data_IF_029068960700
#
_entry.id   IF_029068960700
#
_cell.length_a   1.000
_cell.length_b   1.000
_cell.length_c   1.000
_cell.angle_alpha   90.00
_cell.angle_beta   90.00
_cell.angle_gamma   90.00
#
_symmetry.space_group_name_H-M   'P 1'
#
loop_
_entity.id
_entity.type
_entity.pdbx_description
1 polymer ?
#
# COMPACT_ATOMS: atom_id res chain seq x y z
N UNK A 1 16.58 -1.41 -18.31
CA UNK A 1 15.80 -2.20 -17.35
C UNK A 1 14.41 -1.18 -16.86
N UNK A 2 13.84 -1.72 -16.41
CA UNK A 2 12.67 -1.44 -15.51
C UNK A 2 12.95 -1.99 -14.22
N UNK A 3 13.33 -1.18 -13.52
CA UNK A 3 13.45 -1.59 -12.13
C UNK A 3 12.45 -2.25 -11.35
N UNK A 4 12.06 -3.18 -11.11
CA UNK A 4 11.21 -3.86 -10.68
C UNK A 4 10.66 -3.68 -8.68
N UNK A 5 10.28 -3.23 -8.97
CA UNK A 5 10.02 -2.68 -7.29
C UNK A 5 9.25 -4.05 -6.43
N UNK A 6 9.73 -4.24 -5.75
CA UNK A 6 9.41 -5.47 -5.33
C UNK A 6 8.91 -5.05 -3.18
N UNK A 7 7.66 -5.23 -3.04
CA UNK A 7 6.93 -5.11 -1.79
C UNK A 7 6.65 -6.37 -1.34
N UNK A 8 7.28 -6.43 -0.09
CA UNK A 8 7.44 -7.86 1.21
C UNK A 8 6.40 -7.45 2.31
N UNK A 9 4.65 -7.81 2.50
CA UNK A 9 4.06 -7.28 3.06
C UNK A 9 3.98 -8.63 4.18
N UNK A 10 3.54 -8.83 5.57
CA UNK A 10 3.26 -10.22 6.49
C UNK A 10 1.82 -9.82 6.94
N UNK A 11 0.73 -10.74 6.98
CA UNK A 11 -0.27 -10.73 7.50
C UNK A 11 -0.25 -10.71 9.33
N UNK A 12 -1.49 -8.96 9.66
CA UNK A 12 -0.82 -8.97 11.33
C UNK A 12 0.38 -8.19 11.80
N UNK A 13 1.48 -7.66 10.84
CA UNK A 13 2.66 -7.27 11.07
C UNK A 13 2.69 -5.74 10.26
N UNK A 14 3.38 -4.37 10.92
CA UNK A 14 3.77 -3.72 10.76
C UNK A 14 4.72 -3.03 9.78
N UNK A 15 5.62 -3.97 9.92
CA UNK A 15 6.74 -4.36 8.88
C UNK A 15 6.56 -4.62 7.71
N UNK A 16 7.49 -4.08 6.85
CA UNK A 16 6.98 -3.89 5.62
C UNK A 16 8.53 -3.88 4.99
N UNK A 17 8.80 -4.08 3.67
CA UNK A 17 9.69 -4.65 2.62
C UNK A 17 9.83 -3.39 1.56
N UNK A 18 10.26 -2.36 1.33
CA UNK A 18 10.37 -2.24 -0.13
C UNK A 18 11.70 -2.71 -0.43
N UNK A 19 12.19 -2.75 -1.64
CA UNK A 19 13.33 -3.39 -2.35
C UNK A 19 14.35 -3.83 -1.16
N UNK A 20 13.81 -4.39 -0.22
CA UNK A 20 15.06 -5.31 0.87
C UNK A 20 14.98 -3.95 1.74
N UNK A 21 14.82 -2.76 1.83
CA UNK A 21 14.45 -1.50 2.97
C UNK A 21 13.03 -1.64 3.94
N UNK A 22 13.47 -1.98 5.19
CA UNK A 22 12.32 -2.28 5.88
C UNK A 22 11.70 -0.73 6.77
N UNK A 23 10.31 -0.90 6.30
CA UNK A 23 9.53 0.01 6.54
C UNK A 23 8.46 -0.09 7.28
N UNK A 24 7.43 0.83 7.44
CA UNK A 24 6.14 0.41 9.10
C UNK A 24 4.91 0.83 8.45
N UNK A 25 4.12 0.47 8.42
CA UNK A 25 2.34 0.78 7.81
C UNK A 25 1.37 1.08 9.08
N UNK A 26 0.65 1.87 8.93
CA UNK A 26 -0.22 2.65 9.82
C UNK A 26 -1.44 1.84 9.90
N UNK A 27 -1.43 0.76 9.19
CA UNK A 27 -2.59 -0.14 9.11
C UNK A 27 -1.87 -1.58 8.88
N UNK A 28 -2.33 -2.71 9.25
CA UNK A 28 -1.50 -4.32 9.58
C UNK A 28 -2.52 -4.77 7.99
N UNK A 29 -1.61 -5.59 7.34
CA UNK A 29 -2.48 -6.11 5.98
C UNK A 29 -3.47 -7.43 6.84
N UNK A 30 -4.99 -7.28 6.38
CA UNK A 30 -6.02 -8.89 7.45
C UNK A 30 -6.34 -9.65 6.43
N UNK A 31 -7.17 -10.49 6.38
CA UNK A 31 -8.00 -11.42 5.41
C UNK A 31 -9.70 -10.64 6.44
N UNK A 32 -10.25 -10.90 5.04
CA UNK A 32 -11.38 -10.52 5.44
C UNK A 32 -12.06 -12.18 3.75
N UNK A 33 -13.48 -12.37 4.10
CA UNK A 33 -13.69 -13.50 3.15
C UNK A 33 -12.82 -13.86 2.37
N UNK A 34 -11.97 -14.72 2.92
CA UNK A 34 -10.65 -15.54 2.06
C UNK A 34 -9.53 -14.51 1.26
N UNK A 35 -9.98 -13.05 1.38
CA UNK A 35 -9.51 -12.05 0.39
C UNK A 35 -8.32 -11.28 1.62
N UNK A 36 -7.16 -10.91 1.31
CA UNK A 36 -5.73 -10.66 1.59
C UNK A 36 -6.09 -9.17 1.32
N UNK A 37 -6.38 -8.19 2.37
CA UNK A 37 -6.78 -6.36 2.60
C UNK A 37 -5.66 -6.38 2.49
N UNK A 38 -5.07 -5.21 2.12
CA UNK A 38 -3.48 -4.52 1.87
C UNK A 38 -4.23 -3.03 2.13
N UNK A 39 -3.36 -2.20 3.23
CA UNK A 39 -2.95 -0.69 2.62
C UNK A 39 -3.32 -0.02 1.41
N UNK A 40 -3.97 0.49 0.60
CA UNK A 40 -4.29 0.87 -0.68
C UNK A 40 -3.06 1.93 -0.72
N UNK A 41 -2.97 3.13 0.16
CA UNK A 41 -2.31 4.21 0.26
C UNK A 41 -1.05 3.27 -0.26
N UNK A 42 -0.14 2.91 0.77
CA UNK A 42 1.29 2.49 0.78
C UNK A 42 1.66 1.76 -0.40
N UNK A 43 0.87 0.85 -1.15
CA UNK A 43 0.85 0.11 -2.34
C UNK A 43 0.83 1.17 -3.31
N UNK A 44 -0.04 1.76 -3.45
CA UNK A 44 0.38 2.78 -4.87
C UNK A 44 1.03 3.92 -4.73
N UNK A 45 1.16 4.35 -3.29
CA UNK A 45 2.72 5.31 -3.25
C UNK A 45 3.77 4.85 -3.61
N UNK A 46 4.06 3.64 -2.99
CA UNK A 46 5.32 2.77 -3.14
C UNK A 46 5.84 2.31 -4.96
N UNK A 47 4.43 2.27 -5.56
CA UNK A 47 4.74 2.18 -7.14
C UNK A 47 4.13 3.71 -7.85
N UNK A 48 4.62 5.10 -7.27
CA UNK A 48 4.83 6.33 -7.53
C UNK A 48 3.87 7.15 -7.95
N UNK A 49 2.68 6.25 -7.61
CA UNK A 49 0.95 7.18 -7.50
C UNK A 49 0.95 7.92 -6.38
N UNK A 50 0.06 8.61 -6.59
CA UNK A 50 -0.36 9.91 -5.20
C UNK A 50 -1.45 9.53 -5.10
N UNK A 51 -1.91 9.50 -3.86
CA UNK A 51 -3.48 8.96 -3.37
C UNK A 51 -3.72 10.09 -2.48
N UNK A 52 -4.90 10.94 -3.15
CA UNK A 52 -5.62 11.83 -2.89
C UNK A 52 -7.13 11.35 -1.88
N UNK A 53 -7.47 11.71 -0.45
CA UNK A 53 -8.72 11.26 -0.22
C UNK A 53 -9.39 12.95 -0.45
N UNK A 54 -11.10 12.71 -0.90
CA UNK A 54 -11.71 13.74 -0.58
C UNK A 54 -12.46 13.83 0.50
N UNK A 55 -12.81 14.40 1.53
CA UNK A 55 -13.63 14.16 2.64
C UNK A 55 -14.86 14.31 2.44
N UNK A 56 -15.40 15.04 1.57
CA UNK A 56 -16.46 15.79 1.05
C UNK A 56 -17.25 14.84 0.29
N UNK A 57 -17.32 13.60 -0.14
CA UNK A 57 -17.95 12.55 -0.61
C UNK A 57 -17.46 11.04 -0.53
N UNK A 58 -16.25 11.07 0.48
CA UNK A 58 -15.77 10.13 0.84
C UNK A 58 -15.01 9.25 -0.58
N UNK A 59 -14.61 10.07 -1.78
CA UNK A 59 -13.79 9.19 -2.72
C UNK A 59 -12.29 9.56 -2.71
N UNK A 60 -11.99 8.13 -2.96
CA UNK A 60 -10.27 7.98 -2.71
C UNK A 60 -9.80 8.18 -4.29
N UNK A 61 -8.82 9.65 -4.74
CA UNK A 61 -8.15 9.61 -6.26
C UNK A 61 -6.81 9.10 -6.01
N UNK A 62 -6.68 8.22 -7.00
CA UNK A 62 -5.58 7.44 -7.58
C UNK A 62 -5.24 8.61 -8.49
N UNK A 63 -3.65 9.21 -8.33
CA UNK A 63 -2.72 9.51 -9.99
C UNK A 63 -1.83 9.24 -10.39
N UNK A 64 -1.52 8.74 -11.69
CA UNK A 64 -0.51 8.13 -11.79
C UNK A 64 0.45 9.27 -12.64
N UNK A 65 1.86 9.27 -12.61
CA UNK A 65 2.92 10.40 -12.91
C UNK A 65 2.60 10.22 -14.68
#
# INVERSE_FOLDING_TARGET
>A
MRDDTVIIMYLKKRAYYVNGEEKQLDAVPYVIDQKTMVPLRFVAEEFGCTVKYNDADNTVYIYTQ
#
